data_IF_930224983907
#
_entry.id   IF_930224983907
#
_cell.length_a   1.000
_cell.length_b   1.000
_cell.length_c   1.000
_cell.angle_alpha   90.00
_cell.angle_beta   90.00
_cell.angle_gamma   90.00
#
_symmetry.space_group_name_H-M   'P 1'
#
loop_
_entity.id
_entity.type
_entity.pdbx_description
1 polymer ?
#
# COMPACT_ATOMS: atom_id res chain seq x y z
N UNK A 1 -12.63 25.34 11.30
CA UNK A 1 -11.96 24.81 12.84
C UNK A 1 -11.74 23.45 12.88
N UNK A 2 -12.35 22.86 12.88
CA UNK A 2 -11.98 21.13 12.91
C UNK A 2 -11.77 20.36 11.75
N UNK A 3 -12.30 21.34 10.34
CA UNK A 3 -12.17 20.38 9.34
C UNK A 3 -10.19 20.51 9.33
N UNK A 4 -10.19 21.40 9.49
CA UNK A 4 -8.41 22.17 9.35
C UNK A 4 -7.38 21.05 10.66
N UNK A 5 -8.02 21.17 11.55
CA UNK A 5 -7.51 19.84 12.90
C UNK A 5 -7.10 18.50 11.93
N UNK A 6 -8.14 18.03 11.58
CA UNK A 6 -8.61 16.98 11.15
C UNK A 6 -7.21 16.43 9.53
N UNK A 7 -7.55 17.88 8.88
CA UNK A 7 -6.56 17.62 7.76
C UNK A 7 -4.91 17.41 8.00
N UNK A 8 -4.65 18.17 8.94
CA UNK A 8 -3.53 18.42 9.96
C UNK A 8 -2.77 17.20 10.64
N UNK A 9 -3.84 16.18 11.06
CA UNK A 9 -3.78 15.27 11.94
C UNK A 9 -3.51 14.14 10.74
N UNK A 10 -4.13 14.06 9.90
CA UNK A 10 -4.20 12.92 8.69
C UNK A 10 -2.81 13.55 7.86
N UNK A 11 -2.32 14.44 7.90
CA UNK A 11 -1.11 14.60 7.02
C UNK A 11 0.30 14.09 7.97
N UNK A 12 0.11 14.57 9.65
CA UNK A 12 1.21 14.03 10.47
C UNK A 12 0.80 12.54 10.31
N UNK A 13 0.04 11.86 10.16
CA UNK A 13 -0.17 10.44 10.08
C UNK A 13 0.37 9.58 9.40
N UNK A 14 0.40 10.38 7.58
CA UNK A 14 0.69 9.98 6.70
C UNK A 14 2.58 10.59 7.13
N UNK A 15 2.62 11.61 7.04
CA UNK A 15 4.31 11.84 7.14
C UNK A 15 5.14 10.54 8.54
N UNK A 16 3.95 9.90 8.97
CA UNK A 16 5.04 9.67 10.19
C UNK A 16 5.04 7.92 9.35
N UNK A 17 3.85 7.83 9.08
CA UNK A 17 4.12 6.46 7.85
C UNK A 17 5.04 6.32 6.86
N UNK A 18 5.81 7.50 6.67
CA UNK A 18 6.63 7.58 5.15
C UNK A 18 6.19 7.85 3.74
N UNK A 19 4.66 8.04 3.71
CA UNK A 19 3.81 8.59 2.62
C UNK A 19 4.64 9.30 2.09
N UNK A 20 5.09 9.77 0.57
CA UNK A 20 5.45 10.71 -0.24
C UNK A 20 4.55 11.74 -0.01
N UNK A 21 5.19 12.50 -0.18
CA UNK A 21 4.45 13.80 -0.17
C UNK A 21 3.51 14.40 -0.98
N UNK A 22 3.44 14.11 -2.22
CA UNK A 22 2.14 13.53 -3.00
C UNK A 22 1.30 13.09 -2.99
N UNK A 23 1.41 11.94 -2.11
CA UNK A 23 -0.18 10.95 -1.57
C UNK A 23 -0.43 11.79 -0.05
N UNK A 24 0.48 12.69 0.38
CA UNK A 24 -0.07 13.37 1.82
C UNK A 24 -0.87 14.76 1.22
N UNK A 25 -0.57 14.80 0.16
CA UNK A 25 -0.94 16.54 -0.05
C UNK A 25 -2.44 15.85 -0.77
N UNK A 26 -2.33 14.96 -1.82
CA UNK A 26 -3.52 14.81 -2.24
C UNK A 26 -4.73 14.12 -1.31
N UNK A 27 -4.29 13.26 -0.40
CA UNK A 27 -5.06 13.23 0.41
C UNK A 27 -5.62 14.17 1.49
N UNK A 28 -5.03 15.31 2.06
CA UNK A 28 -5.38 16.26 2.69
C UNK A 28 -5.42 17.58 2.10
N UNK A 29 -5.10 18.02 1.26
CA UNK A 29 -5.08 19.25 0.38
C UNK A 29 -3.83 20.49 0.87
N UNK A 30 -3.53 19.69 1.95
CA UNK A 30 -2.30 20.42 2.48
C UNK A 30 -0.88 21.17 1.28
N UNK A 31 -0.38 22.38 1.72
CA UNK A 31 0.51 23.03 0.28
C UNK A 31 2.06 21.77 0.27
N UNK A 32 2.26 21.45 -0.61
CA UNK A 32 3.39 20.42 -0.66
C UNK A 32 4.78 20.78 0.00
N UNK A 33 4.66 22.38 -0.32
CA UNK A 33 6.11 23.17 0.23
C UNK A 33 5.81 22.80 2.05
N UNK A 34 4.48 23.07 2.87
CA UNK A 34 4.20 23.02 3.96
C UNK A 34 4.31 21.67 4.67
N UNK A 35 3.72 20.63 3.91
CA UNK A 35 4.24 19.05 4.05
C UNK A 35 5.92 18.83 4.12
N UNK A 36 6.47 19.12 2.96
CA UNK A 36 8.21 19.04 2.80
C UNK A 36 8.78 19.77 4.52
N UNK A 37 8.26 20.70 4.63
CA UNK A 37 8.51 21.27 6.12
C UNK A 37 8.64 20.82 7.01
N UNK A 38 7.17 20.26 6.77
CA UNK A 38 6.85 19.30 8.53
C UNK A 38 7.77 17.90 8.64
N UNK A 39 7.49 17.22 7.48
CA UNK A 39 8.82 16.09 7.42
C UNK A 39 10.07 15.91 7.17
N UNK A 40 10.53 17.50 7.05
CA UNK A 40 12.10 17.55 7.81
C UNK A 40 11.77 17.70 9.26
N UNK A 41 10.99 18.21 10.29
CA UNK A 41 10.75 18.89 11.42
C UNK A 41 10.47 17.33 11.87
N UNK A 42 9.81 16.42 11.76
CA UNK A 42 9.63 14.92 11.85
C UNK A 42 10.18 14.59 11.79
N UNK A 43 11.15 14.14 10.84
CA UNK A 43 12.29 12.79 10.10
C UNK A 43 13.81 13.44 10.61
N UNK A 44 14.15 14.87 10.38
CA UNK A 44 15.70 15.46 10.54
C UNK A 44 16.29 15.36 9.18
N UNK A 45 15.39 14.99 7.91
CA UNK A 45 15.79 14.98 6.72
C UNK A 45 15.18 15.24 5.85
N UNK A 46 15.27 15.38 4.55
CA UNK A 46 14.26 15.68 3.40
C UNK A 46 13.53 14.18 2.87
N UNK A 47 12.14 14.47 2.26
CA UNK A 47 11.33 13.16 1.98
C UNK A 47 12.34 12.96 0.77
N UNK A 48 12.18 11.59 0.17
CA UNK A 48 12.76 11.08 -1.00
C UNK A 48 12.45 11.54 -2.23
N UNK A 49 13.26 11.73 -3.04
CA UNK A 49 13.38 12.78 -4.27
C UNK A 49 12.06 11.73 -5.45
N UNK A 50 12.14 10.34 -5.43
CA UNK A 50 12.00 9.87 -6.21
C UNK A 50 10.20 9.33 -6.72
N UNK A 51 10.17 9.48 -7.77
CA UNK A 51 8.82 9.09 -8.47
C UNK A 51 7.93 8.28 -7.50
N UNK A 52 6.75 8.30 -7.16
CA UNK A 52 5.71 7.13 -6.96
C UNK A 52 5.85 6.50 -7.96
N UNK A 53 6.14 4.74 -7.45
CA UNK A 53 5.97 3.88 -8.70
C UNK A 53 4.80 3.65 -9.59
N UNK A 54 5.05 3.31 -10.71
CA UNK A 54 3.48 3.58 -11.80
C UNK A 54 2.67 1.99 -11.45
N UNK A 55 3.28 1.31 -10.82
CA UNK A 55 2.20 -0.40 -10.71
C UNK A 55 2.75 -0.72 -9.83
N UNK A 56 1.77 -1.86 -9.43
CA UNK A 56 1.96 -2.90 -8.67
C UNK A 56 3.23 -4.25 -9.64
N UNK A 57 2.80 -4.06 -10.71
CA UNK A 57 3.86 -5.01 -11.94
C UNK A 57 5.54 -4.54 -11.19
N UNK A 58 5.57 -2.89 -11.15
CA UNK A 58 7.04 -2.70 -10.61
C UNK A 58 7.22 -3.02 -9.30
N UNK A 59 6.44 -3.18 -8.64
CA UNK A 59 6.82 -3.54 -7.26
C UNK A 59 6.96 -5.35 -6.73
N UNK A 60 6.44 -6.15 -7.87
CA UNK A 60 6.51 -7.88 -7.49
C UNK A 60 7.96 -8.16 -8.10
N UNK A 61 8.89 -7.42 -8.58
CA UNK A 61 9.82 -8.11 -9.87
C UNK A 61 10.75 -9.03 -8.88
N UNK A 62 10.65 -9.52 -7.25
CA UNK A 62 10.97 -10.46 -6.82
C UNK A 62 9.80 -11.49 -6.08
N UNK A 63 10.72 -12.80 -5.94
CA UNK A 63 9.47 -13.68 -4.65
C UNK A 63 9.19 -12.87 -3.65
N UNK A 64 10.23 -12.20 -2.99
CA UNK A 64 9.72 -11.68 -1.62
C UNK A 64 9.48 -10.64 -1.81
N UNK A 65 9.36 -9.52 -2.71
CA UNK A 65 8.03 -8.27 -3.19
C UNK A 65 6.94 -8.94 -3.37
N UNK A 66 6.88 -9.46 -4.16
CA UNK A 66 5.61 -10.41 -5.09
C UNK A 66 4.84 -11.03 -3.46
N UNK A 67 5.61 -11.51 -2.35
CA UNK A 67 4.42 -11.89 -1.18
C UNK A 67 4.16 -10.86 -0.42
N UNK A 68 5.01 -9.59 -0.17
CA UNK A 68 4.90 -8.64 0.43
C UNK A 68 4.06 -7.57 0.07
N UNK A 69 3.91 -7.63 -1.44
CA UNK A 69 2.79 -7.05 -1.90
C UNK A 69 1.30 -7.79 -1.76
N UNK A 70 1.28 -9.48 -2.13
CA UNK A 70 0.23 -10.34 -1.50
C UNK A 70 -0.63 -10.09 -0.06
N UNK A 71 0.60 -10.14 0.57
CA UNK A 71 0.41 -9.88 1.95
C UNK A 71 -0.98 -9.16 2.56
N UNK A 72 -0.08 -7.83 2.36
CA UNK A 72 -0.96 -6.16 1.88
C UNK A 72 -2.04 -6.25 1.16
N UNK A 73 -2.32 -6.85 0.07
CA UNK A 73 -3.53 -6.88 -0.82
C UNK A 73 -4.65 -7.14 0.12
N UNK A 74 -4.59 -8.64 0.64
CA UNK A 74 -5.46 -9.60 1.28
C UNK A 74 -5.67 -8.47 2.95
N UNK A 75 -4.96 -7.83 3.49
CA UNK A 75 -4.86 -6.85 4.65
C UNK A 75 -6.36 -5.45 4.10
N UNK A 76 -5.73 -4.78 2.53
CA UNK A 76 -6.73 -4.16 2.06
C UNK A 76 -7.91 -4.92 1.66
N UNK A 77 -7.62 -5.79 1.50
CA UNK A 77 -9.36 -6.40 1.08
C UNK A 77 -10.15 -6.48 2.20
N UNK A 78 -9.59 -7.17 3.18
CA UNK A 78 -10.33 -6.98 4.63
C UNK A 78 -10.65 -5.95 4.94
N UNK A 79 -10.00 -4.87 5.13
CA UNK A 79 -10.34 -3.60 5.61
C UNK A 79 -11.17 -3.31 4.44
N UNK A 80 -10.95 -2.95 3.53
CA UNK A 80 -12.60 -2.27 2.60
C UNK A 80 -13.71 -3.46 2.70
N UNK A 81 -13.47 -4.25 3.26
CA UNK A 81 -14.72 -5.44 3.56
C UNK A 81 -15.71 -4.46 4.50
N UNK A 82 -14.57 -4.13 5.48
CA UNK A 82 -15.08 -3.68 7.00
C UNK A 82 -15.38 -2.11 7.20
N UNK A 83 -14.87 -1.12 6.44
CA UNK A 83 -14.84 0.13 6.56
C UNK A 83 -15.98 0.87 6.42
N UNK A 84 -16.69 1.48 6.75
CA UNK A 84 -17.21 2.99 6.36
C UNK A 84 -16.68 4.17 6.25
N UNK A 85 -15.16 4.02 6.52
CA UNK A 85 -13.81 5.21 6.52
C UNK A 85 -13.44 5.75 5.08
N UNK A 86 -13.00 6.66 5.00
CA UNK A 86 -12.76 7.21 3.78
C UNK A 86 -11.38 6.12 3.22
N UNK A 87 -11.03 6.10 2.10
CA UNK A 87 -9.91 5.46 1.19
C UNK A 87 -9.06 5.77 1.62
N UNK A 88 -8.31 6.88 2.27
CA UNK A 88 -6.91 6.69 2.93
C UNK A 88 -7.13 6.45 4.11
N UNK A 89 -8.12 6.42 5.07
CA UNK A 89 -8.13 5.21 6.30
C UNK A 89 -8.35 3.99 5.80
N UNK A 90 -8.91 3.51 5.34
CA UNK A 90 -9.00 2.61 5.09
C UNK A 90 -7.37 1.54 4.57
N UNK A 91 -6.72 1.82 3.57
CA UNK A 91 -5.33 2.06 3.52
C UNK A 91 -4.74 2.35 4.81
N UNK A 92 -4.40 3.03 5.70
CA UNK A 92 -3.77 3.38 6.47
C UNK A 92 -4.52 2.17 7.55
N UNK A 93 -5.48 1.83 7.68
CA UNK A 93 -5.74 0.43 8.48
C UNK A 93 -4.90 -0.94 7.97
N UNK A 94 -5.43 -0.92 6.71
CA UNK A 94 -4.79 -2.24 5.87
C UNK A 94 -3.44 -2.15 5.85
N UNK A 95 -2.26 -1.07 5.86
CA UNK A 95 -1.46 -0.86 5.75
C UNK A 95 -0.31 -1.44 7.13
N UNK A 96 -1.05 -0.90 8.42
CA UNK A 96 -0.89 -1.31 9.76
C UNK A 96 -1.57 -2.77 10.13
N UNK A 97 -2.29 -3.12 9.26
CA UNK A 97 -2.52 -4.92 10.09
C UNK A 97 -1.43 -5.23 9.37
N UNK A 98 -0.93 -5.06 7.85
CA UNK A 98 -0.25 -5.46 7.07
C UNK A 98 1.37 -5.54 7.94
N UNK A 99 1.76 -4.58 8.21
CA UNK A 99 3.21 -4.43 9.49
C UNK A 99 2.59 -5.00 10.89
N UNK A 100 1.41 -5.17 11.09
CA UNK A 100 1.50 -6.25 12.14
C UNK A 100 1.70 -7.81 11.92
N UNK A 101 0.87 -7.72 10.80
CA UNK A 101 0.69 -9.31 10.47
C UNK A 101 2.21 -10.15 10.09
N UNK A 102 2.86 -8.97 8.76
CA UNK A 102 4.37 -9.57 8.96
C UNK A 102 5.25 -8.49 8.83
N UNK A 103 6.06 -8.53 10.06
CA UNK A 103 6.68 -7.06 10.49
C UNK A 103 7.87 -7.37 9.65
N UNK A 104 8.88 -8.23 9.22
CA UNK A 104 9.52 -8.65 8.07
C UNK A 104 9.52 -7.97 6.81
N UNK A 105 8.39 -8.04 6.31
CA UNK A 105 7.80 -7.51 5.67
C UNK A 105 8.03 -5.75 4.85
N UNK A 106 9.20 -5.76 3.64
CA UNK A 106 9.75 -4.52 3.56
C UNK A 106 8.93 -3.77 2.45
N UNK A 107 7.35 -3.69 2.34
CA UNK A 107 6.20 -2.55 1.59
C UNK A 107 6.51 -1.63 2.63
N UNK A 108 6.76 -0.71 1.96
CA UNK A 108 6.38 0.76 2.76
C UNK A 108 5.31 1.32 1.90
N UNK A 109 4.94 2.02 2.82
CA UNK A 109 3.37 2.91 2.93
C UNK A 109 2.85 3.29 1.30
N UNK A 110 3.80 3.82 0.60
CA UNK A 110 3.76 4.12 -0.75
C UNK A 110 3.39 3.35 -1.55
N UNK A 111 4.27 2.39 -1.41
CA UNK A 111 3.84 1.42 -2.28
C UNK A 111 2.44 0.73 -2.65
N UNK A 112 2.39 0.39 -0.72
CA UNK A 112 1.21 0.02 -0.61
C UNK A 112 0.16 0.75 -0.99
N UNK A 113 0.22 1.95 -0.96
CA UNK A 113 -0.80 2.75 -1.76
C UNK A 113 -1.14 2.78 -3.45
N UNK A 114 0.25 2.03 -3.86
CA UNK A 114 0.00 2.09 -5.60
C UNK A 114 -0.82 0.34 -5.64
N UNK A 115 -0.26 -0.20 -4.82
CA UNK A 115 -0.90 -1.62 -4.83
C UNK A 115 -2.82 -0.93 -4.35
N UNK A 116 -3.34 -0.74 -3.64
CA UNK A 116 -4.67 -0.24 -3.48
C UNK A 116 -5.01 0.36 -4.77
N UNK A 117 -4.35 1.28 -5.32
CA UNK A 117 -4.95 2.05 -6.68
C UNK A 117 -5.02 1.19 -7.33
N UNK A 118 -4.45 0.09 -7.75
CA UNK A 118 -4.42 -0.65 -8.76
C UNK A 118 -5.66 -1.76 -8.36
N UNK A 119 -5.88 -2.53 -7.44
CA UNK A 119 -6.78 -3.35 -6.69
C UNK A 119 -8.00 -2.26 -7.29
N UNK A 120 -8.59 -0.96 -7.13
CA UNK A 120 -9.53 -0.59 -6.65
C UNK A 120 -9.91 -0.25 -8.39
N UNK A 121 -8.44 0.07 -9.49
CA UNK A 121 -8.52 0.24 -10.38
C UNK A 121 -8.97 -1.24 -11.48
N UNK A 122 -9.33 -2.33 -10.48
CA UNK A 122 -9.25 -3.71 -10.93
C UNK A 122 -7.77 -4.29 -12.21
N UNK A 123 -7.18 -3.26 -11.80
CA UNK A 123 -5.82 -3.90 -12.65
C UNK A 123 -5.21 -4.89 -12.03
N UNK A 124 -5.20 -5.43 -10.64
CA UNK A 124 -4.63 -6.78 -10.17
C UNK A 124 -5.79 -7.07 -9.27
N UNK A 125 -5.89 -8.37 -8.96
CA UNK A 125 -6.87 -9.07 -8.04
C UNK A 125 -6.33 -10.32 -7.41
N UNK A 126 -6.86 -10.42 -6.45
CA UNK A 126 -6.74 -11.32 -5.32
C UNK A 126 -7.59 -12.44 -5.65
N UNK A 127 -7.30 -14.02 -5.61
CA UNK A 127 -7.84 -15.06 -5.98
C UNK A 127 -7.13 -16.15 -4.81
N UNK A 128 -7.63 -17.60 -4.74
CA UNK A 128 -7.05 -18.11 -4.19
C UNK A 128 -6.67 -19.88 -5.19
N UNK A 129 -6.17 -19.78 -4.83
CA UNK A 129 -5.03 -20.97 -5.11
C UNK A 129 -6.12 -22.49 -5.39
N UNK A 130 -5.82 -23.31 -6.77
CA UNK A 130 -7.52 -23.92 -6.81
C UNK A 130 -6.72 -25.40 -5.76
N UNK A 131 -5.29 -25.57 -5.79
CA UNK A 131 -5.02 -26.79 -4.84
C UNK A 131 -4.71 -26.71 -3.05
N UNK A 132 -4.04 -25.32 -2.95
CA UNK A 132 -3.73 -25.31 -1.68
C UNK A 132 -4.59 -24.11 -1.16
N UNK A 133 -5.43 -23.05 -1.58
CA UNK A 133 -6.52 -22.30 -0.93
C UNK A 133 -5.47 -21.04 -0.57
N UNK A 134 -4.04 -20.89 -0.96
CA UNK A 134 -3.43 -19.72 -0.89
C UNK A 134 -4.05 -18.77 -1.54
N UNK A 135 -3.49 -17.54 -0.89
CA UNK A 135 -3.92 -15.92 -1.62
C UNK A 135 -2.72 -16.26 -2.85
N UNK A 136 -3.19 -15.44 -4.22
CA UNK A 136 -2.66 -15.80 -5.33
C UNK A 136 -2.96 -13.79 -5.34
N UNK A 137 -2.25 -13.23 -6.11
CA UNK A 137 -2.13 -11.91 -6.52
C UNK A 137 -1.96 -11.54 -8.09
N UNK A 138 -3.18 -12.20 -8.45
CA UNK A 138 -3.34 -12.12 -10.13
C UNK A 138 -3.00 -10.36 -10.92
N UNK A 139 -1.83 -10.51 -12.22
CA UNK A 139 -2.03 -9.77 -12.96
C UNK A 139 -0.62 -8.66 -12.45
N UNK A 140 -0.71 -9.32 -11.09
CA UNK A 140 0.11 -8.72 -10.47
C UNK A 140 1.89 -8.72 -11.18
N UNK A 141 2.29 -9.78 -12.06
CA UNK A 141 3.43 -10.08 -12.66
C UNK A 141 2.92 -10.40 -13.55
N UNK A 142 3.46 -10.76 -15.19
CA UNK A 142 3.48 -11.62 -16.36
C UNK A 142 2.23 -12.65 -16.04
N UNK A 143 2.90 -13.57 -15.44
CA UNK A 143 2.11 -14.85 -15.17
C UNK A 143 0.32 -14.72 -14.47
N UNK A 144 -0.42 -15.58 -15.29
CA UNK A 144 -2.08 -15.00 -14.74
C UNK A 144 -2.63 -16.12 -14.11
N UNK A 145 -1.59 -17.10 -14.09
CA UNK A 145 -2.12 -18.31 -13.49
C UNK A 145 -2.58 -18.26 -11.62
N UNK A 146 -3.47 -18.41 -11.15
CA UNK A 146 -3.65 -18.85 -10.38
C UNK A 146 -3.59 -19.67 -9.09
N UNK A 147 -2.58 -20.55 -9.58
CA UNK A 147 -1.57 -21.26 -8.95
C UNK A 147 -0.19 -20.60 -8.17
N UNK A 148 -0.19 -21.00 -6.97
CA UNK A 148 0.76 -20.30 -5.97
C UNK A 148 1.95 -20.61 -6.50
N UNK A 149 3.03 -19.95 -5.94
CA UNK A 149 4.36 -20.42 -6.70
C UNK A 149 4.98 -21.16 -6.14
N UNK A 150 4.31 -22.29 -4.80
CA UNK A 150 4.82 -23.30 -4.51
C UNK A 150 3.79 -24.62 -5.34
N UNK A 151 2.67 -24.57 -5.30
CA UNK A 151 1.66 -25.69 -6.32
C UNK A 151 2.32 -25.41 -7.94
N UNK A 152 2.89 -24.39 -8.16
CA UNK A 152 3.70 -24.31 -9.68
C UNK A 152 4.77 -25.39 -9.98
N UNK A 153 5.28 -25.32 -8.67
CA UNK A 153 6.93 -26.23 -8.77
C UNK A 153 6.75 -27.78 -9.02
N UNK A 154 5.32 -28.43 -7.93
CA UNK A 154 5.24 -29.72 -7.93
C UNK A 154 4.31 -30.43 -9.09
N UNK A 155 4.73 -29.58 -10.67
CA UNK A 155 3.90 -30.48 -11.31
C UNK A 155 5.13 -31.51 -12.62
#
# INVERSE_FOLDING_TARGET
MLMKYQQQTLAIELLNLHAKVKIAHQATGIPVKLLRQTYRQLHGRSPSRGSIKFSTRGLTGSHRKYKDVTIFAVCFQVATTKSTESQIQTLITAFNAYKKSYPLGQLEFSDAWVVAQDINDKKVQLSKCPQCRSWVLLKAREDLSDRCSVCKIHL
#
